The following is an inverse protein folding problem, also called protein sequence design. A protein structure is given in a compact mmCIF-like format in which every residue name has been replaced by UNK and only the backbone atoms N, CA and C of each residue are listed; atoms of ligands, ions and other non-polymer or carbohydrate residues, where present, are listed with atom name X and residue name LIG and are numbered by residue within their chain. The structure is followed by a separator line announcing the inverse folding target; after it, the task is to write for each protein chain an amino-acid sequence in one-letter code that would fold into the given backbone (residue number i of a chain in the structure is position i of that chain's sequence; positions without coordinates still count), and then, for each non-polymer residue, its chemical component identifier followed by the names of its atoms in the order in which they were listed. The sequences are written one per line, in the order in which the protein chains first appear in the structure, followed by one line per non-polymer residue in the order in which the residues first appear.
data_IF_640877107208
#
_entry.id   IF_640877107208
#
_cell.length_a   1.000
_cell.length_b   1.000
_cell.length_c   1.000
_cell.angle_alpha   90.00
_cell.angle_beta   90.00
_cell.angle_gamma   90.00
#
_symmetry.space_group_name_H-M   'P 1'
#
loop_
_entity.id
_entity.type
_entity.pdbx_description
1 polymer ?
#
# COMPACT_ATOMS: atom_id res chain seq x y z
N UNK A 1 -9.23 19.36 -20.14
CA UNK A 1 -9.93 18.13 -19.59
C UNK A 1 -11.48 18.22 -19.42
N UNK A 2 -12.15 17.62 -19.95
CA UNK A 2 -13.63 17.95 -20.17
C UNK A 2 -14.56 16.58 -18.81
N UNK A 3 -15.98 17.03 -18.77
CA UNK A 3 -16.39 16.32 -17.61
C UNK A 3 -16.56 14.51 -17.68
N UNK A 4 -16.36 13.96 -19.05
CA UNK A 4 -16.35 12.61 -19.23
C UNK A 4 -14.66 12.00 -18.59
N UNK A 5 -14.06 12.76 -19.32
CA UNK A 5 -12.55 12.53 -18.61
C UNK A 5 -12.21 12.47 -17.03
N UNK A 6 -13.22 14.18 -16.24
CA UNK A 6 -13.09 13.93 -14.82
C UNK A 6 -13.89 13.11 -14.00
N UNK A 7 -14.83 12.73 -14.85
CA UNK A 7 -15.67 11.03 -14.02
C UNK A 7 -14.66 9.87 -14.27
N UNK A 8 -14.53 9.94 -14.96
CA UNK A 8 -13.10 8.67 -15.10
C UNK A 8 -12.10 8.87 -13.95
N UNK A 9 -11.47 9.80 -13.90
CA UNK A 9 -10.68 9.83 -13.12
C UNK A 9 -10.99 9.96 -11.33
N UNK A 10 -12.09 10.29 -11.15
CA UNK A 10 -12.81 10.29 -10.41
C UNK A 10 -13.22 8.58 -9.77
N UNK A 11 -13.61 7.85 -10.77
CA UNK A 11 -13.70 6.57 -10.43
C UNK A 11 -12.45 6.01 -9.84
N UNK A 12 -11.55 5.69 -10.85
CA UNK A 12 -9.91 5.50 -10.42
C UNK A 12 -9.66 6.18 -9.24
N UNK A 13 -9.75 7.26 -9.02
CA UNK A 13 -9.21 7.83 -7.64
C UNK A 13 -10.06 6.95 -6.13
N UNK A 14 -10.96 7.27 -6.35
CA UNK A 14 -12.20 6.34 -5.62
C UNK A 14 -11.91 4.87 -6.00
N UNK A 15 -11.57 4.11 -6.46
CA UNK A 15 -10.81 2.70 -6.34
C UNK A 15 -9.81 2.42 -5.98
N UNK A 16 -8.97 3.33 -5.82
CA UNK A 16 -7.61 3.69 -5.21
C UNK A 16 -7.80 3.65 -3.71
N UNK A 17 -8.56 4.69 -3.16
CA UNK A 17 -9.02 5.39 -2.26
C UNK A 17 -9.53 4.13 -1.69
N UNK A 18 -10.68 3.21 -1.86
CA UNK A 18 -11.23 2.03 -1.51
C UNK A 18 -9.99 0.73 -1.10
N UNK A 19 -9.25 0.65 -1.97
CA UNK A 19 -7.71 0.05 -1.72
C UNK A 19 -7.14 0.39 -0.60
N UNK A 20 -7.30 1.32 -0.15
CA UNK A 20 -6.54 2.25 0.96
C UNK A 20 -7.48 2.15 1.90
N UNK A 21 -8.35 1.97 2.24
CA UNK A 21 -9.70 2.16 3.70
C UNK A 21 -9.84 0.87 4.07
N UNK A 22 -8.24 0.74 4.61
CA UNK A 22 -9.02 -0.71 5.57
C UNK A 22 -7.64 -0.73 6.67
N UNK A 23 -8.13 -0.72 7.94
CA UNK A 23 -6.74 -0.40 8.70
C UNK A 23 -5.21 -1.68 9.11
N UNK A 24 -6.21 -3.16 8.45
CA UNK A 24 -4.69 -3.82 8.44
C UNK A 24 -4.16 -3.15 7.60
N UNK A 25 -4.75 -2.59 6.03
CA UNK A 25 -3.52 -2.18 5.09
C UNK A 25 -2.69 -0.84 5.55
N UNK A 26 -3.52 -0.08 5.85
CA UNK A 26 -2.73 1.32 6.40
C UNK A 26 -1.85 1.44 7.35
N UNK A 27 -2.03 -0.24 8.26
CA UNK A 27 -1.04 -0.50 9.44
C UNK A 27 0.07 -1.26 8.79
N UNK A 28 0.02 -1.93 7.62
CA UNK A 28 1.15 -2.38 6.50
C UNK A 28 1.81 -1.32 5.64
N UNK A 29 1.04 -0.67 5.19
CA UNK A 29 1.12 0.71 4.52
C UNK A 29 1.97 1.58 5.03
N UNK A 30 1.63 2.45 6.55
CA UNK A 30 2.55 2.98 7.34
C UNK A 30 3.98 2.62 7.60
N UNK A 31 4.07 1.20 7.95
CA UNK A 31 5.50 0.33 7.62
C UNK A 31 6.45 0.31 6.69
N UNK A 32 5.87 0.52 5.33
CA UNK A 32 6.93 0.56 3.86
C UNK A 32 6.80 2.42 3.64
N UNK A 33 6.35 3.15 4.18
CA UNK A 33 6.92 4.33 4.47
C UNK A 33 8.05 5.02 4.72
N UNK A 34 8.76 3.83 6.03
CA UNK A 34 9.73 3.56 6.95
C UNK A 34 10.74 3.24 5.39
N UNK A 35 10.30 2.16 4.94
CA UNK A 35 11.30 1.56 3.90
C UNK A 35 11.07 0.32 3.15
N UNK A 36 11.82 -0.28 2.13
CA UNK A 36 11.07 -1.47 1.41
C UNK A 36 11.31 -2.89 2.69
N UNK A 37 10.16 -3.51 2.88
CA UNK A 37 10.33 -4.94 4.05
C UNK A 37 10.31 -5.91 3.07
N UNK A 38 10.08 -7.00 3.75
CA UNK A 38 9.59 -8.54 3.34
C UNK A 38 8.61 -8.81 4.20
N UNK A 39 7.85 -9.89 3.87
CA UNK A 39 6.14 -10.11 4.38
C UNK A 39 6.88 -10.19 6.13
N UNK A 40 7.43 -10.92 6.17
CA UNK A 40 7.84 -11.33 7.67
C UNK A 40 7.86 -10.59 9.01
N UNK A 41 8.84 -9.59 8.33
CA UNK A 41 9.35 -8.35 9.16
C UNK A 41 7.86 -7.82 9.23
N UNK A 42 6.80 -7.29 7.93
CA UNK A 42 5.85 -6.68 7.96
C UNK A 42 5.11 -7.53 9.00
N UNK A 43 4.43 -8.99 8.93
CA UNK A 43 3.97 -9.52 10.08
C UNK A 43 3.93 -9.30 11.60
N UNK A 44 5.72 -9.17 11.62
CA UNK A 44 6.01 -9.19 13.27
C UNK A 44 5.54 -7.84 13.55
N UNK A 45 6.27 -6.52 12.62
CA UNK A 45 5.61 -5.15 13.27
C UNK A 45 4.35 -4.85 13.44
N UNK A 46 3.55 -5.46 12.53
CA UNK A 46 1.92 -5.25 12.47
C UNK A 46 1.38 -5.84 13.30
N UNK A 47 2.56 -7.30 13.94
CA UNK A 47 1.18 -8.01 14.58
C UNK A 47 0.25 -9.13 14.07
N UNK A 48 0.34 -9.08 12.73
CA UNK A 48 -0.49 -9.05 11.72
C UNK A 48 -0.21 -10.89 11.36
N UNK A 49 -1.15 -11.96 11.00
CA UNK A 49 -0.84 -13.09 10.58
C UNK A 49 -0.11 -12.93 8.80
N UNK A 50 1.18 -13.77 9.01
CA UNK A 50 1.74 -13.61 7.38
C UNK A 50 1.26 -14.29 6.45
N UNK A 51 -0.03 -14.67 6.44
CA UNK A 51 -1.00 -15.41 5.39
C UNK A 51 -2.14 -13.53 5.01
N UNK A 52 -2.36 -12.76 6.04
CA UNK A 52 -2.98 -11.93 6.09
C UNK A 52 -2.22 -10.78 5.35
N UNK A 53 -0.85 -10.86 6.30
CA UNK A 53 -0.19 -9.74 5.45
C UNK A 53 -0.25 -9.72 3.87
N UNK A 54 0.18 -11.42 3.70
CA UNK A 54 0.73 -12.09 2.09
C UNK A 54 -0.56 -11.75 1.34
N UNK A 55 -1.83 -11.86 1.27
CA UNK A 55 -3.09 -12.06 1.00
C UNK A 55 -3.20 -10.11 0.93
N UNK A 56 -2.80 -9.16 1.69
CA UNK A 56 -2.97 -7.76 1.84
C UNK A 56 -1.95 -7.54 0.10
N UNK A 57 -0.84 -7.56 0.69
CA UNK A 57 0.21 -8.02 -0.43
C UNK A 57 0.05 -8.20 -2.13
N UNK A 58 -0.89 -9.13 -1.94
CA UNK A 58 -0.89 -9.75 -3.43
C UNK A 58 -1.91 -8.82 -3.86
N UNK A 59 -3.06 -8.67 -3.39
CA UNK A 59 -4.00 -7.32 -3.37
C UNK A 59 -3.67 -6.20 -4.19
N UNK A 60 -2.70 -5.71 -3.14
CA UNK A 60 -2.25 -4.25 -3.38
C UNK A 60 -0.97 -4.16 -4.04
N UNK A 61 -0.75 -5.05 -4.85
CA UNK A 61 0.50 -5.69 -6.52
C UNK A 61 -0.40 -5.38 -7.34
N UNK A 62 -1.26 -6.50 -7.26
CA UNK A 62 -2.43 -6.34 -8.21
C UNK A 62 -2.90 -5.31 -8.88
N UNK A 63 -2.69 -3.81 -7.99
CA UNK A 63 -3.56 -2.54 -8.09
C UNK A 63 -2.10 -1.57 -8.13
N UNK A 64 -1.12 -2.16 -8.03
CA UNK A 64 -0.29 -1.10 -8.44
C UNK A 64 -0.05 0.23 -7.38
N UNK A 65 -0.44 -0.72 -5.77
CA UNK A 65 -0.14 -0.11 -4.69
C UNK A 65 1.64 -0.37 -4.24
N UNK A 66 1.64 -1.47 -4.46
CA UNK A 66 3.07 -1.56 -4.18
C UNK A 66 4.14 -2.49 -5.17
N UNK A 67 5.08 -2.06 -5.18
CA UNK A 67 6.33 -2.57 -5.94
C UNK A 67 6.66 -3.93 -5.32
N UNK A 68 7.10 -4.80 -6.14
CA UNK A 68 8.48 -5.95 -5.36
C UNK A 68 9.39 -5.96 -6.23
N UNK A 69 10.63 -6.11 -5.10
CA UNK A 69 11.87 -6.25 -5.46
C UNK A 69 12.19 -7.86 -5.04
N UNK A 70 12.89 -9.05 -6.25
CA UNK A 70 13.74 -10.53 -5.55
C UNK A 70 15.17 -10.17 -4.78
N UNK A 71 15.17 -11.13 -3.76
CA UNK A 71 17.08 -10.97 -3.53
C UNK A 71 17.17 -12.54 -2.85
N UNK A 72 17.55 -13.29 -3.80
CA UNK A 72 17.54 -14.24 -3.51
C UNK A 72 16.22 -14.95 -3.89
N UNK A 73 15.85 -15.50 -2.51
CA UNK A 73 14.44 -16.50 -2.18
C UNK A 73 13.62 -15.80 -1.32
N UNK A 74 13.97 -14.42 -1.22
CA UNK A 74 12.98 -13.25 -0.03
C UNK A 74 12.61 -12.16 -1.15
N UNK A 75 11.10 -12.08 -1.20
CA UNK A 75 10.51 -11.00 -1.73
C UNK A 75 10.75 -9.97 -0.62
N UNK A 76 10.85 -8.44 -1.40
CA UNK A 76 10.62 -7.10 -0.44
C UNK A 76 9.75 -6.52 -1.30
N UNK A 77 9.00 -5.60 -0.78
CA UNK A 77 7.94 -4.65 -0.75
C UNK A 77 8.61 -3.17 -0.35
N UNK A 78 8.21 -2.87 -1.76
CA UNK A 78 8.16 -1.11 -1.34
C UNK A 78 6.59 -0.37 -2.01
N UNK A 79 6.47 0.98 -1.94
CA UNK A 79 5.90 1.53 -2.41
C UNK A 79 5.78 1.81 -4.09
N UNK A 80 4.84 1.79 -4.95
CA UNK A 80 4.80 1.80 -5.69
C UNK A 80 4.81 2.99 -6.80
N UNK A 81 4.32 3.89 -6.39
CA UNK A 81 4.05 4.70 -6.80
C UNK A 81 4.02 6.29 -5.90
N UNK A 82 4.67 7.75 -7.01
CA UNK A 82 4.66 9.12 -5.93
C UNK A 82 3.23 9.09 -5.14
N UNK A 83 2.39 9.07 -6.04
CA UNK A 83 0.74 9.34 -5.53
C UNK A 83 0.34 8.59 -3.78
N UNK A 84 0.93 7.19 -4.02
CA UNK A 84 0.85 6.36 -2.73
C UNK A 84 1.68 6.72 -1.92
N UNK A 85 3.00 7.43 -2.24
CA UNK A 85 3.87 7.95 -1.19
C UNK A 85 3.23 9.24 -0.48
N UNK A 86 2.87 10.09 -1.28
CA UNK A 86 2.14 11.38 -1.03
C UNK A 86 0.75 11.09 -0.08
N UNK A 87 -0.12 10.62 -0.40
CA UNK A 87 -1.40 10.15 0.33
C UNK A 87 -1.38 9.56 1.46
N UNK A 88 -0.27 8.57 1.65
CA UNK A 88 0.36 8.02 3.28
C UNK A 88 0.74 9.28 3.43
N UNK A 89 2.02 9.70 3.44
CA UNK A 89 2.67 10.45 3.94
C UNK A 89 1.40 11.64 4.88
N UNK A 90 0.59 12.21 3.98
CA UNK A 90 -0.50 12.86 4.78
C UNK A 90 -1.35 12.03 5.95
N UNK A 91 -1.67 10.77 5.53
CA UNK A 91 -2.48 10.00 6.54
C UNK A 91 -1.39 9.66 7.65
N UNK A 92 -0.13 9.01 7.58
CA UNK A 92 0.86 8.89 8.39
C UNK A 92 0.99 10.26 9.22
N UNK A 93 1.12 11.32 8.99
CA UNK A 93 1.09 12.61 9.66
C UNK A 93 -0.13 13.25 9.75
N UNK A 94 -1.32 12.55 9.89
CA UNK A 94 -2.89 13.08 10.74
C UNK A 94 -2.76 11.83 11.47
N UNK A 95 -2.90 10.78 11.43
CA UNK A 95 -2.95 9.35 12.05
C UNK A 95 -1.77 8.47 12.84
N UNK A 96 -0.76 8.56 11.86
CA UNK A 96 0.30 7.44 12.90
C UNK A 96 1.16 7.70 13.64
N UNK A 97 0.70 9.23 14.30
CA UNK A 97 1.44 9.91 15.25
C UNK A 97 1.02 9.40 16.92
#
# INVERSE_FOLDING_TARGET
MNIQELEKNSENAANFLKLLASGPRLLILCQLVEGEQNVGTLAERTGLRMTTVSQHMALMRAQSVVSTRRDGTTIYYSLASPIVEEVLAVLHKGFCE
#
